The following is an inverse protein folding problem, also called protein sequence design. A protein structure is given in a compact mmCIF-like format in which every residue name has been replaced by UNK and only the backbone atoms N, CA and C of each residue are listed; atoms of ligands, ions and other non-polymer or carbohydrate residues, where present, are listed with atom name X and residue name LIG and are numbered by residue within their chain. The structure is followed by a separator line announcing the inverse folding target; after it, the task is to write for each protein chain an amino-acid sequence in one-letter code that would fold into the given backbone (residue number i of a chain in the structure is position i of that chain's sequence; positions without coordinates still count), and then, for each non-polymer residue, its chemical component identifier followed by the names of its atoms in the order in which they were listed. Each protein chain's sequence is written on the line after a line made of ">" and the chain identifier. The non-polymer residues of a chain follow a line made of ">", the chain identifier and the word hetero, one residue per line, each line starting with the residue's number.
data_IF_259835865527
#
_entry.id   IF_259835865527
#
_cell.length_a   1.000
_cell.length_b   1.000
_cell.length_c   1.000
_cell.angle_alpha   90.00
_cell.angle_beta   90.00
_cell.angle_gamma   90.00
#
_symmetry.space_group_name_H-M   'P 1'
#
loop_
_entity.id
_entity.type
_entity.pdbx_description
1 polymer ?
#
# COMPACT_ATOMS: atom_id res chain seq x y z
N UNK A 1 3.53 -13.52 -10.49
CA UNK A 1 3.33 -11.85 -10.50
C UNK A 1 2.48 -11.94 -9.51
N UNK A 2 3.15 -10.91 -8.18
CA UNK A 2 2.51 -10.57 -6.78
C UNK A 2 1.77 -8.95 -7.31
N UNK A 3 0.89 -8.74 -6.50
CA UNK A 3 -0.46 -7.48 -6.65
C UNK A 3 -0.39 -7.25 -5.33
N UNK A 4 -0.32 -6.16 -4.86
CA UNK A 4 -0.89 -5.64 -3.60
C UNK A 4 -1.53 -4.23 -3.24
N UNK A 5 -2.54 -4.45 -2.99
CA UNK A 5 -3.34 -3.01 -2.98
C UNK A 5 -3.27 -2.93 -1.31
N UNK A 6 -3.03 -1.49 -1.01
CA UNK A 6 -2.66 -0.88 0.28
C UNK A 6 -3.92 0.55 0.27
N UNK A 7 -4.99 0.00 1.25
CA UNK A 7 -5.81 0.69 1.40
C UNK A 7 -5.22 1.77 2.70
N UNK A 8 -5.49 2.90 2.99
CA UNK A 8 -5.45 4.21 3.72
C UNK A 8 -6.07 4.80 3.86
N UNK A 9 -6.70 5.61 5.03
CA UNK A 9 -6.65 7.40 4.91
C UNK A 9 -5.72 7.66 4.13
N UNK A 10 -6.76 8.67 3.57
CA UNK A 10 -5.92 10.44 2.90
C UNK A 10 -4.89 11.24 3.62
N UNK A 11 -4.31 11.92 2.85
CA UNK A 11 -3.42 12.87 3.85
C UNK A 11 -2.08 12.61 3.81
N UNK A 12 -1.54 11.53 3.21
CA UNK A 12 0.11 10.72 3.21
C UNK A 12 0.55 11.94 2.91
N UNK A 13 2.00 12.30 2.33
CA UNK A 13 2.82 12.77 1.82
C UNK A 13 3.28 11.71 0.51
N UNK A 14 3.51 12.56 -0.35
CA UNK A 14 3.86 11.93 -1.60
C UNK A 14 5.50 11.00 -0.95
N UNK A 15 5.92 11.30 -0.42
CA UNK A 15 7.40 11.07 0.02
C UNK A 15 7.53 9.39 0.96
N UNK A 16 5.94 9.85 1.79
CA UNK A 16 5.52 8.59 2.94
C UNK A 16 5.37 7.22 2.13
N UNK A 17 4.39 7.62 1.05
CA UNK A 17 3.58 7.11 -0.07
C UNK A 17 4.92 5.71 -1.23
N UNK A 18 5.26 6.69 -1.59
CA UNK A 18 6.77 6.62 -2.26
C UNK A 18 7.87 5.67 -1.33
N UNK A 19 8.54 5.69 0.08
CA UNK A 19 9.14 5.23 0.25
C UNK A 19 8.64 3.63 1.30
N UNK A 20 6.98 3.51 1.05
CA UNK A 20 5.82 2.62 1.70
C UNK A 20 6.01 2.00 0.68
N UNK A 21 5.82 2.02 -0.78
CA UNK A 21 5.78 1.15 -2.11
C UNK A 21 6.94 0.37 -2.32
N UNK A 22 8.18 1.16 -1.52
CA UNK A 22 9.58 0.38 -1.98
C UNK A 22 9.93 -0.49 -0.88
N UNK A 23 9.44 -0.36 0.43
CA UNK A 23 9.24 -0.94 1.92
C UNK A 23 8.51 -2.57 1.17
N UNK A 24 7.36 -2.52 0.93
CA UNK A 24 6.41 -3.21 0.42
C UNK A 24 7.02 -4.22 -0.66
N UNK A 25 6.94 -3.93 -2.02
CA UNK A 25 7.95 -4.08 -2.95
C UNK A 25 9.01 -5.04 -2.30
N UNK A 26 10.16 -4.81 -1.72
CA UNK A 26 11.56 -5.22 -0.91
C UNK A 26 11.06 -6.91 -0.15
N UNK A 27 9.53 -6.91 1.06
CA UNK A 27 9.64 -7.76 1.27
C UNK A 27 8.80 -8.61 0.58
N UNK A 28 7.74 -8.27 -0.65
CA UNK A 28 7.73 -9.28 -1.90
C UNK A 28 8.99 -10.10 -2.25
N UNK A 29 9.97 -9.24 -2.60
CA UNK A 29 10.90 -9.60 -3.53
C UNK A 29 12.02 -10.73 -2.75
N UNK A 30 11.57 -10.12 -0.91
CA UNK A 30 12.69 -11.28 -0.24
C UNK A 30 11.67 -12.48 0.39
N UNK A 31 10.73 -12.31 0.14
CA UNK A 31 9.87 -13.08 1.03
C UNK A 31 9.21 -14.37 -0.30
N UNK A 32 9.10 -14.21 -1.60
CA UNK A 32 8.41 -14.92 -2.24
C UNK A 32 9.25 -14.92 -3.68
N UNK A 33 10.61 -14.41 -3.38
CA UNK A 33 11.48 -14.21 -4.33
C UNK A 33 11.24 -13.72 -5.80
N UNK A 34 10.26 -13.61 -6.49
CA UNK A 34 9.22 -12.64 -7.07
C UNK A 34 10.50 -11.34 -7.92
N UNK A 35 10.79 -11.48 -9.02
CA UNK A 35 10.96 -10.46 -10.01
C UNK A 35 10.82 -9.21 -9.56
N UNK A 36 11.81 -8.26 -9.33
CA UNK A 36 11.14 -7.31 -8.61
C UNK A 36 9.76 -6.25 -9.47
N UNK A 37 10.14 -6.50 -10.76
CA UNK A 37 9.38 -6.09 -12.19
C UNK A 37 8.08 -6.75 -12.16
N UNK A 38 8.00 -7.75 -11.57
CA UNK A 38 6.59 -8.20 -11.43
C UNK A 38 6.23 -8.16 -10.45
N UNK A 39 6.18 -7.37 -9.26
CA UNK A 39 5.31 -6.71 -8.44
C UNK A 39 4.93 -5.63 -8.82
N UNK A 40 3.67 -5.47 -8.24
CA UNK A 40 2.64 -4.02 -8.72
C UNK A 40 1.91 -3.74 -7.19
N UNK A 41 2.16 -2.50 -6.96
CA UNK A 41 1.17 -2.23 -5.38
C UNK A 41 0.70 -0.62 -5.90
N UNK A 42 -1.26 -0.72 -5.57
CA UNK A 42 -2.18 -0.30 -5.94
C UNK A 42 -1.78 0.56 -4.81
N UNK A 43 -2.24 1.70 -4.55
CA UNK A 43 -2.07 2.64 -3.51
C UNK A 43 -3.97 3.47 -3.61
N UNK A 44 -4.77 2.93 -2.28
CA UNK A 44 -6.31 2.83 -2.44
C UNK A 44 -6.07 4.39 -1.36
N UNK A 45 -6.43 5.71 -1.72
CA UNK A 45 -6.72 6.80 -0.39
C UNK A 45 -8.45 6.57 0.06
N UNK A 46 -8.63 6.94 1.28
CA UNK A 46 -9.91 6.72 1.74
C UNK A 46 -10.23 7.92 2.21
N UNK A 47 -11.29 9.10 2.31
CA UNK A 47 -11.40 10.30 2.61
C UNK A 47 -11.67 9.94 4.03
N UNK A 48 -11.24 10.29 5.35
CA UNK A 48 -11.29 10.54 6.75
C UNK A 48 -12.24 9.48 7.04
N UNK A 49 -14.08 10.23 6.20
CA UNK A 49 -15.22 10.75 6.65
C UNK A 49 -15.63 9.43 6.08
N UNK A 50 -15.00 8.47 5.07
CA UNK A 50 -15.48 7.49 4.42
C UNK A 50 -15.06 6.23 5.47
N UNK A 51 -14.00 5.81 6.35
CA UNK A 51 -13.60 4.72 7.05
C UNK A 51 -14.50 5.08 8.37
N UNK A 52 -15.30 3.77 8.80
CA UNK A 52 -15.40 3.57 10.01
C UNK A 52 -14.83 2.39 10.43
N UNK A 53 -15.39 1.78 11.86
CA UNK A 53 -14.71 0.98 12.39
C UNK A 53 -15.47 1.01 13.97
N UNK A 54 -16.03 -0.67 14.03
CA UNK A 54 -17.03 -0.52 15.26
C UNK A 54 -17.66 0.12 15.26
N UNK A 55 -18.58 0.42 13.96
CA UNK A 55 -19.90 1.62 13.73
C UNK A 55 -19.49 2.62 13.96
N UNK A 56 -18.15 3.26 14.56
CA UNK A 56 -18.22 4.87 14.42
C UNK A 56 -17.38 5.27 12.98
N UNK A 57 -18.09 6.54 12.84
CA UNK A 57 -17.22 6.65 11.63
C UNK A 57 -16.08 7.41 11.76
#
# INVERSE_FOLDING_TARGET
>A
MPIVEVTLIEGRTFEKKKKMVEEVTNAIVSSLGAPREAVRVIIREVPAWHFAAGGEL
#
